data_IF_863128319436
#
_entry.id   IF_863128319436
#
_cell.length_a   1.000
_cell.length_b   1.000
_cell.length_c   1.000
_cell.angle_alpha   90.00
_cell.angle_beta   90.00
_cell.angle_gamma   90.00
#
_symmetry.space_group_name_H-M   'P 1'
#
loop_
_entity.id
_entity.type
_entity.pdbx_description
1 polymer ?
#
# COMPACT_ATOMS: atom_id res chain seq x y z
N UNK A 1 14.32 5.06 11.60
CA UNK A 1 13.52 6.30 11.05
C UNK A 1 11.75 5.95 11.68
N UNK A 2 11.54 6.79 12.55
CA UNK A 2 10.37 6.62 12.81
C UNK A 2 9.21 8.13 12.31
N UNK A 3 8.28 7.35 11.19
CA UNK A 3 7.46 8.69 10.62
C UNK A 3 6.27 8.21 11.66
N UNK A 4 6.36 9.15 12.66
CA UNK A 4 5.19 9.52 13.89
C UNK A 4 4.69 11.12 13.56
N UNK A 5 3.31 10.94 13.75
CA UNK A 5 2.57 11.93 13.45
C UNK A 5 1.36 12.52 12.34
N UNK A 6 0.98 11.15 11.64
CA UNK A 6 0.36 11.49 10.81
C UNK A 6 0.73 11.48 9.32
N UNK A 7 1.41 11.18 8.92
CA UNK A 7 1.49 11.13 7.78
C UNK A 7 1.44 10.02 6.86
N UNK A 8 1.32 9.90 5.54
CA UNK A 8 1.04 8.51 4.38
C UNK A 8 2.07 8.49 3.33
N UNK A 9 2.61 7.29 3.17
CA UNK A 9 3.22 6.76 2.17
C UNK A 9 2.74 6.69 0.74
N UNK A 10 3.04 7.47 0.15
CA UNK A 10 2.54 7.06 -1.36
C UNK A 10 3.42 7.01 -2.39
N UNK A 11 3.28 6.04 -2.98
CA UNK A 11 4.50 5.70 -4.02
C UNK A 11 3.55 6.02 -5.73
N UNK A 12 4.66 6.26 -6.44
CA UNK A 12 3.87 6.44 -8.00
C UNK A 12 5.01 6.55 -9.13
N UNK A 13 4.29 5.99 -10.11
CA UNK A 13 5.34 5.61 -11.22
C UNK A 13 6.63 5.07 -11.28
N UNK A 14 7.28 4.30 -9.79
CA UNK A 14 7.92 3.40 -9.44
C UNK A 14 8.45 2.45 -9.80
N UNK A 15 9.47 2.14 -9.69
CA UNK A 15 9.61 0.31 -9.68
C UNK A 15 10.64 0.18 -8.42
N UNK A 16 10.90 -1.00 -7.94
CA UNK A 16 11.50 -1.70 -6.59
C UNK A 16 11.36 -0.25 -5.60
N UNK A 17 10.30 -0.35 -4.63
CA UNK A 17 10.10 0.41 -3.47
C UNK A 17 10.23 -0.60 -2.42
N UNK A 18 10.94 -0.17 -1.64
CA UNK A 18 10.68 -0.44 -0.10
C UNK A 18 10.32 0.42 1.02
N UNK A 19 9.35 -0.25 2.17
CA UNK A 19 8.58 0.54 2.41
C UNK A 19 8.30 0.03 4.47
N UNK A 20 8.20 1.16 5.34
CA UNK A 20 7.98 0.59 6.24
C UNK A 20 7.13 1.56 6.90
N UNK A 21 5.92 1.41 7.80
CA UNK A 21 4.94 1.83 8.80
C UNK A 21 4.50 3.44 8.22
N UNK A 22 3.10 3.72 8.83
CA UNK A 22 2.79 4.65 8.25
C UNK A 22 0.84 5.40 8.79
N UNK A 23 1.19 6.34 9.14
CA UNK A 23 -0.04 7.42 9.80
C UNK A 23 -1.09 8.25 8.92
N UNK A 24 -2.30 8.54 9.19
CA UNK A 24 -3.29 9.57 7.88
C UNK A 24 -2.89 10.45 8.23
N UNK A 25 -2.89 11.24 6.94
CA UNK A 25 -2.43 12.66 6.70
C UNK A 25 -3.25 13.94 6.22
N UNK A 26 -3.70 15.58 6.09
CA UNK A 26 -4.64 16.30 5.66
C UNK A 26 -3.65 16.05 4.36
N UNK A 27 -2.74 16.02 3.84
CA UNK A 27 -1.98 16.08 2.22
C UNK A 27 -0.84 17.17 2.34
N UNK A 28 -0.61 17.95 1.17
CA UNK A 28 0.25 19.14 1.37
C UNK A 28 1.70 18.83 -0.28
N UNK A 29 2.71 19.85 0.23
CA UNK A 29 3.45 19.64 -0.54
C UNK A 29 4.28 18.65 0.10
N UNK A 30 4.39 17.83 -0.60
CA UNK A 30 5.47 16.77 -0.19
C UNK A 30 6.60 16.74 -1.09
N UNK A 31 7.83 16.34 -0.93
CA UNK A 31 9.01 15.93 -1.65
C UNK A 31 8.92 14.84 -2.10
N UNK A 32 8.81 14.52 -3.19
CA UNK A 32 8.60 13.01 -4.44
C UNK A 32 9.92 13.33 -4.81
N UNK A 33 10.60 13.81 -5.11
CA UNK A 33 12.51 13.55 -5.88
C UNK A 33 13.38 14.56 -5.64
N UNK A 34 14.34 13.98 -5.53
CA UNK A 34 15.56 15.32 -5.05
C UNK A 34 15.19 16.55 -5.52
N UNK A 35 14.97 16.88 -6.60
CA UNK A 35 14.67 18.66 -6.90
C UNK A 35 13.24 18.64 -7.01
N UNK A 36 12.34 17.59 -6.88
CA UNK A 36 10.65 18.08 -6.92
C UNK A 36 10.03 17.79 -5.40
N UNK A 37 8.98 18.63 -5.63
CA UNK A 37 7.54 18.72 -4.28
C UNK A 37 6.35 18.68 -5.35
N UNK A 38 5.66 17.71 -5.18
CA UNK A 38 4.75 17.63 -5.57
C UNK A 38 3.64 18.30 -4.82
N UNK A 39 2.31 18.37 -4.96
CA UNK A 39 1.21 18.88 -4.30
C UNK A 39 0.62 17.61 -4.01
N UNK A 40 0.39 16.72 -2.85
CA UNK A 40 -0.81 15.21 -2.63
C UNK A 40 -2.10 15.87 -1.38
N UNK A 41 -2.37 15.27 -2.29
CA UNK A 41 -4.15 15.03 -1.07
C UNK A 41 -3.91 14.62 -0.05
N UNK A 42 -5.08 14.43 0.33
CA UNK A 42 -5.38 13.81 1.75
C UNK A 42 -4.95 12.19 1.51
N UNK A 43 -4.51 11.85 2.57
CA UNK A 43 -4.26 10.04 2.80
C UNK A 43 -5.13 9.80 4.13
N UNK A 44 -6.08 8.57 3.50
CA UNK A 44 -6.61 8.13 4.23
C UNK A 44 -6.05 7.56 5.34
N UNK A 45 -4.77 6.51 5.54
CA UNK A 45 -3.56 6.28 6.36
C UNK A 45 -3.79 4.70 6.25
N UNK A 46 -3.49 3.94 5.17
CA UNK A 46 -3.10 3.03 4.56
C UNK A 46 -1.69 2.28 5.10
N UNK A 47 -1.51 1.17 5.04
CA UNK A 47 -0.12 0.83 5.62
C UNK A 47 0.80 1.30 4.24
N UNK A 48 0.40 0.82 3.20
CA UNK A 48 1.20 1.36 1.86
C UNK A 48 -0.48 1.13 0.57
N UNK A 49 0.09 2.12 0.26
CA UNK A 49 -0.66 2.63 -1.04
C UNK A 49 0.17 2.80 -2.24
N UNK A 50 -0.39 1.89 -3.64
CA UNK A 50 0.54 1.65 -4.88
C UNK A 50 -0.26 2.31 -6.09
N UNK A 51 0.06 3.23 -6.68
CA UNK A 51 -0.63 3.70 -7.63
C UNK A 51 -0.28 3.96 -8.94
N UNK A 52 -0.23 3.39 -9.92
CA UNK A 52 -0.08 3.39 -11.56
C UNK A 52 1.24 2.44 -11.58
N UNK A 53 1.92 1.82 -10.38
CA UNK A 53 2.86 1.41 -10.07
C UNK A 53 3.15 -0.13 -10.76
N UNK A 54 4.39 -0.82 -11.26
CA UNK A 54 4.62 -1.66 -11.98
C UNK A 54 6.03 -3.00 -11.25
N UNK A 55 5.84 -4.17 -11.47
CA UNK A 55 7.06 -4.77 -10.70
C UNK A 55 7.46 -3.93 -9.15
N UNK A 56 6.42 -4.45 -8.11
CA UNK A 56 6.97 -4.56 -7.11
C UNK A 56 6.96 -5.32 -6.39
N UNK A 57 7.89 -5.64 -4.95
CA UNK A 57 7.57 -6.51 -4.16
C UNK A 57 7.65 -6.08 -2.67
N UNK A 58 6.77 -6.73 -1.93
CA UNK A 58 6.51 -6.12 -0.62
C UNK A 58 6.83 -7.79 0.24
N UNK A 59 7.78 -7.58 0.95
CA UNK A 59 8.87 -8.69 1.41
C UNK A 59 9.18 -8.35 2.63
N UNK A 60 9.04 -9.56 3.22
CA UNK A 60 9.45 -9.28 5.09
C UNK A 60 8.45 -8.09 6.09
N UNK A 61 7.57 -7.76 5.47
CA UNK A 61 6.71 -6.76 6.33
C UNK A 61 5.95 -7.38 7.46
N UNK A 62 5.73 -6.25 8.51
CA UNK A 62 5.19 -6.10 9.28
C UNK A 62 4.07 -5.48 9.71
N UNK A 63 2.51 -5.52 9.17
CA UNK A 63 1.52 -4.73 9.61
C UNK A 63 0.58 -4.90 10.57
N UNK A 64 0.12 -4.39 11.35
CA UNK A 64 -0.92 -4.51 11.82
C UNK A 64 -1.62 -2.66 12.68
N UNK A 65 -2.89 -2.64 12.56
CA UNK A 65 -3.33 -1.18 12.90
C UNK A 65 -3.01 -0.10 12.56
N UNK A 66 -2.89 -0.15 11.17
CA UNK A 66 -3.28 1.25 10.24
C UNK A 66 -5.01 1.45 10.35
N UNK A 67 -4.87 2.85 9.91
CA UNK A 67 -6.26 3.42 10.03
C UNK A 67 -6.93 2.88 8.97
N UNK A 68 -6.73 2.41 7.62
CA UNK A 68 -7.54 1.91 6.73
C UNK A 68 -6.98 0.83 6.29
N UNK A 69 -6.40 1.11 5.06
CA UNK A 69 -6.12 -0.89 4.51
C UNK A 69 -4.49 -0.98 4.90
N UNK A 70 -4.03 -2.31 4.82
CA UNK A 70 -2.58 -2.30 5.11
C UNK A 70 -1.96 -2.46 4.16
N UNK A 71 -2.53 -2.99 2.91
CA UNK A 71 -1.87 -2.66 1.68
C UNK A 71 -2.63 -2.99 0.59
N UNK A 72 -2.60 -1.48 -0.39
CA UNK A 72 -3.65 -1.18 -1.08
C UNK A 72 -2.86 -1.00 -2.35
N UNK A 73 -3.17 -1.51 -3.88
CA UNK A 73 -2.85 -1.56 -5.13
C UNK A 73 -3.71 -0.78 -6.11
N UNK A 74 -3.69 0.17 -6.20
CA UNK A 74 -5.04 0.44 -7.30
C UNK A 74 -4.34 1.28 -8.96
N UNK A 75 -5.45 1.29 -9.94
CA UNK A 75 -5.43 2.51 -10.86
C UNK A 75 -4.11 1.91 -11.73
N UNK A 76 -4.31 0.25 -12.18
CA UNK A 76 -3.38 -0.02 -13.11
C UNK A 76 -2.23 -0.57 -12.65
N UNK A 77 -1.91 -0.57 -11.44
CA UNK A 77 -1.01 -1.36 -10.58
C UNK A 77 -0.83 -2.78 -10.63
N UNK A 78 0.33 -3.19 -11.07
CA UNK A 78 0.67 -4.56 -11.56
C UNK A 78 1.89 -5.21 -11.16
N UNK A 79 2.24 -6.70 -11.50
CA UNK A 79 3.39 -7.33 -11.34
C UNK A 79 3.50 -7.34 -9.55
N UNK A 80 2.78 -7.26 -8.61
CA UNK A 80 3.12 -7.36 -7.56
C UNK A 80 2.98 -8.48 -7.07
N UNK A 81 4.43 -8.69 -5.78
CA UNK A 81 4.63 -9.64 -4.88
C UNK A 81 4.43 -8.95 -3.74
N UNK A 82 3.82 -10.24 -3.07
CA UNK A 82 3.46 -10.18 -1.22
C UNK A 82 4.14 -11.01 -0.70
N UNK A 83 4.86 -10.99 -0.40
CA UNK A 83 6.01 -12.40 0.15
C UNK A 83 6.56 -12.40 1.77
N UNK A 84 6.39 -13.71 2.20
CA UNK A 84 7.08 -13.12 3.83
C UNK A 84 6.55 -12.15 4.86
N UNK A 85 5.51 -11.63 4.35
CA UNK A 85 5.02 -10.74 5.46
C UNK A 85 3.89 -11.30 6.25
N UNK A 86 3.72 -10.32 7.33
CA UNK A 86 3.34 -10.69 9.12
C UNK A 86 1.91 -9.84 8.91
N UNK A 87 0.96 -10.27 9.22
CA UNK A 87 -0.10 -9.35 9.12
C UNK A 87 -1.11 -10.22 10.46
N UNK A 88 -1.49 -8.95 11.26
CA UNK A 88 -2.42 -8.61 12.61
C UNK A 88 -3.09 -7.94 12.58
N UNK A 89 -4.46 -8.02 13.53
CA UNK A 89 -4.95 -7.25 14.29
C UNK A 89 -5.95 -6.12 13.27
N UNK A 90 -6.26 -6.27 12.61
CA UNK A 90 -7.05 -5.50 11.23
C UNK A 90 -8.07 -6.04 10.54
N UNK A 91 -8.70 -4.74 9.83
CA UNK A 91 -10.31 -4.85 9.44
C UNK A 91 -10.11 -5.46 7.72
N UNK A 92 -9.66 -4.19 7.14
CA UNK A 92 -9.38 -4.56 5.79
C UNK A 92 -7.76 -4.75 5.51
N UNK A 93 -7.41 -5.57 5.11
CA UNK A 93 -6.32 -5.94 4.99
C UNK A 93 -5.44 -5.60 3.71
N UNK A 94 -6.21 -6.27 2.72
CA UNK A 94 -5.55 -5.50 1.53
C UNK A 94 -6.21 -5.42 0.17
N UNK A 95 -6.42 -4.42 -0.43
CA UNK A 95 -7.56 -3.94 -1.67
C UNK A 95 -6.57 -3.81 -2.90
N UNK A 96 -6.84 -4.82 -4.10
CA UNK A 96 -6.03 -5.08 -4.76
C UNK A 96 -6.98 -4.49 -6.29
N UNK A 97 -7.65 -3.20 -6.59
CA UNK A 97 -8.37 -2.81 -7.95
C UNK A 97 -9.33 -2.01 -6.74
N UNK A 98 -9.69 -0.80 -7.13
CA UNK A 98 -10.49 -0.25 -5.98
C UNK A 98 -11.95 0.06 -6.75
N UNK A 99 -12.36 0.04 -8.25
CA UNK A 99 -13.39 0.22 -8.98
C UNK A 99 -13.01 -0.51 -10.39
N UNK A 100 -14.55 -1.35 -9.92
CA UNK A 100 -14.90 -2.57 -11.10
C UNK A 100 -15.36 -1.72 -12.62
N UNK A 101 -14.77 -0.33 -12.96
CA UNK A 101 -15.50 0.55 -13.80
C UNK A 101 -13.96 0.76 -13.80
N UNK A 102 -12.61 0.62 -13.40
CA UNK A 102 -11.72 0.76 -13.92
C UNK A 102 -10.81 -0.31 -14.87
N UNK A 103 -11.03 -0.30 -16.41
CA UNK A 103 -10.31 -1.43 -17.35
C UNK A 103 -9.01 -1.66 -17.25
N UNK A 104 -8.09 -0.56 -16.51
CA UNK A 104 -6.62 -0.63 -16.43
C UNK A 104 -6.69 -1.94 -15.33
N UNK A 105 -6.90 -1.98 -14.65
CA UNK A 105 -6.88 -3.26 -13.57
C UNK A 105 -7.26 -4.82 -13.65
N UNK A 106 -7.60 -4.59 -15.54
CA UNK A 106 -7.70 -6.23 -15.61
C UNK A 106 -6.63 -6.88 -15.88
N UNK A 107 -5.43 -6.41 -16.11
CA UNK A 107 -4.72 -6.58 -16.07
C UNK A 107 -3.45 -6.67 -15.05
N UNK A 108 -4.07 -6.52 -14.02
CA UNK A 108 -3.39 -6.51 -12.21
C UNK A 108 -2.95 -8.29 -12.57
N UNK A 109 -1.79 -7.86 -12.07
CA UNK A 109 -1.35 -9.52 -11.61
C UNK A 109 -0.61 -9.57 -10.09
N UNK A 110 -1.04 -10.01 -9.10
CA UNK A 110 -0.23 -9.86 -7.84
C UNK A 110 -0.32 -11.53 -7.51
N UNK A 111 1.09 -12.04 -6.78
CA UNK A 111 1.32 -13.18 -6.53
C UNK A 111 1.50 -12.65 -5.00
N UNK A 112 0.96 -13.60 -4.16
CA UNK A 112 0.92 -13.95 -2.62
C UNK A 112 1.57 -15.38 -2.51
N UNK A 113 2.61 -15.62 -1.86
CA UNK A 113 3.35 -16.60 -1.16
C UNK A 113 3.96 -16.37 0.54
N UNK A 114 3.75 -17.47 1.29
CA UNK A 114 4.56 -17.04 2.68
C UNK A 114 4.63 -16.64 3.14
N UNK A 115 2.94 -15.72 3.02
CA UNK A 115 2.72 -14.52 4.14
C UNK A 115 2.00 -15.41 5.49
N UNK A 116 1.98 -14.86 6.75
CA UNK A 116 1.73 -15.22 7.96
C UNK A 116 -0.36 -14.05 8.04
N UNK A 117 -0.81 -14.80 7.60
CA UNK A 117 -1.90 -14.06 8.28
C UNK A 117 -2.43 -14.26 9.95
N UNK A 118 -1.89 -13.76 10.91
CA UNK A 118 -2.14 -14.17 11.97
C UNK A 118 -3.62 -13.52 12.97
N UNK A 119 -3.84 -13.42 14.24
CA UNK A 119 -4.68 -12.99 14.70
C UNK A 119 -5.55 -11.65 14.54
N UNK A 120 -6.67 -11.77 14.52
CA UNK A 120 -7.15 -10.51 14.61
C UNK A 120 -7.33 -9.49 13.13
N UNK A 121 -7.13 -10.60 12.32
CA UNK A 121 -7.95 -9.91 10.95
C UNK A 121 -9.55 -10.35 10.49
N UNK A 122 -10.00 -9.51 10.23
CA UNK A 122 -11.30 -9.50 9.71
C UNK A 122 -11.42 -9.78 7.90
N UNK A 123 -11.24 -9.14 7.17
CA UNK A 123 -11.34 -9.31 6.06
C UNK A 123 -10.05 -8.88 4.65
N UNK A 124 -10.59 -9.18 3.45
CA UNK A 124 -9.98 -8.47 2.12
C UNK A 124 -8.30 -9.27 2.64
N UNK A 125 -8.02 -10.71 2.43
CA UNK A 125 -6.86 -11.11 2.67
C UNK A 125 -7.08 -12.33 1.32
N UNK A 126 -6.56 -12.12 0.10
CA UNK A 126 -6.93 -10.78 -0.36
C UNK A 126 -8.60 -10.47 -0.70
N UNK A 127 -8.55 -8.83 -1.77
CA UNK A 127 -9.82 -8.78 -1.96
C UNK A 127 -9.59 -8.28 -3.25
#
# INVERSE_FOLDING_TARGET
MEICNGAGITVQFVKNVIIHHNIPTKGGKIKDGENHHGLRGASDGDGVSLFRDTNISFDHLSHHHCADGLIDAIQGSTVATVSNCHFTDHNDVMLFGASDSYSGDKKMQVTFALNHFGKGLVERMPS
#
